data_IF_877563683074
#
_entry.id   IF_877563683074
#
_cell.length_a   1.000
_cell.length_b   1.000
_cell.length_c   1.000
_cell.angle_alpha   90.00
_cell.angle_beta   90.00
_cell.angle_gamma   90.00
#
_symmetry.space_group_name_H-M   'P 1'
#
loop_
_entity.id
_entity.type
_entity.pdbx_description
1 polymer ?
#
# COMPACT_ATOMS: atom_id res chain seq x y z
N UNK A 1 -17.13 -2.73 12.57
CA UNK A 1 -15.58 -3.11 12.07
C UNK A 1 -15.17 -2.08 10.97
N UNK A 2 -13.94 -1.74 10.64
CA UNK A 2 -13.80 -0.75 9.15
C UNK A 2 -13.50 -2.21 8.26
N UNK A 3 -14.11 -0.79 7.16
CA UNK A 3 -14.47 -1.55 6.24
C UNK A 3 -13.39 -0.80 4.90
N UNK A 4 -12.95 -1.80 3.86
CA UNK A 4 -11.71 -1.44 3.14
C UNK A 4 -12.42 -0.95 1.71
N UNK A 5 -12.49 0.37 1.46
CA UNK A 5 -13.00 0.50 -0.22
C UNK A 5 -12.10 -0.19 -1.31
N UNK A 6 -13.16 -1.16 -2.29
CA UNK A 6 -11.89 -1.70 -3.07
C UNK A 6 -10.65 -0.79 -3.94
N UNK A 7 -9.85 -1.76 -4.03
CA UNK A 7 -8.76 -0.41 -4.49
C UNK A 7 -8.02 -1.87 -5.44
N UNK A 8 -7.38 -1.32 -6.89
CA UNK A 8 -6.70 -2.21 -7.88
C UNK A 8 -5.16 -1.44 -8.10
N UNK A 9 -4.10 -1.84 -8.08
CA UNK A 9 -2.76 -1.71 -8.86
C UNK A 9 -3.27 -1.03 -10.27
N UNK A 10 -2.70 -0.31 -10.89
CA UNK A 10 -3.29 0.06 -12.43
C UNK A 10 -2.80 -1.39 -13.38
N UNK A 11 -3.19 -1.09 -14.83
CA UNK A 11 -2.70 -2.19 -15.79
C UNK A 11 -1.89 -2.17 -16.35
N UNK A 12 -1.58 -2.94 -16.43
CA UNK A 12 -0.86 -3.58 -17.73
C UNK A 12 1.15 -2.98 -17.02
N UNK A 13 0.55 -3.42 -15.62
CA UNK A 13 2.17 -3.20 -14.58
C UNK A 13 2.98 -4.62 -15.20
N UNK A 14 4.54 -3.73 -15.47
CA UNK A 14 5.83 -3.99 -16.20
C UNK A 14 6.81 -4.38 -15.02
N UNK A 15 7.86 -5.13 -15.15
CA UNK A 15 8.73 -5.35 -14.30
C UNK A 15 9.78 -3.56 -14.53
N UNK A 16 10.09 -3.11 -13.27
CA UNK A 16 11.12 -1.91 -13.37
C UNK A 16 9.68 -0.91 -13.47
N UNK A 17 8.64 -1.05 -14.05
CA UNK A 17 7.55 0.13 -13.78
C UNK A 17 7.58 0.14 -12.14
N UNK A 18 6.97 1.81 -12.43
CA UNK A 18 6.03 2.63 -10.56
C UNK A 18 4.47 1.86 -10.50
N UNK A 19 4.19 2.04 -9.64
CA UNK A 19 3.08 1.84 -9.69
C UNK A 19 2.47 2.43 -7.98
N UNK A 20 1.14 2.82 -7.63
CA UNK A 20 0.95 3.21 -6.66
C UNK A 20 -0.60 3.01 -5.99
N UNK A 21 -1.03 2.61 -5.16
CA UNK A 21 -2.22 2.20 -4.38
C UNK A 21 -2.85 3.18 -3.57
N UNK A 22 -4.06 3.20 -3.50
CA UNK A 22 -4.71 4.37 -1.81
C UNK A 22 -5.54 3.13 -1.32
N UNK A 23 -5.25 2.80 -0.32
CA UNK A 23 -6.20 2.15 1.24
C UNK A 23 -7.15 2.95 1.53
N UNK A 24 -8.40 2.82 1.42
CA UNK A 24 -9.35 3.79 2.03
C UNK A 24 -10.48 3.03 3.16
N UNK A 25 -10.56 3.57 3.83
CA UNK A 25 -12.00 3.17 4.42
C UNK A 25 -13.00 3.88 4.70
N UNK A 26 -13.94 2.98 3.86
CA UNK A 26 -15.53 3.25 3.52
C UNK A 26 -15.89 3.14 4.62
N UNK A 27 -16.07 2.68 5.85
CA UNK A 27 -16.72 2.82 7.35
C UNK A 27 -15.96 2.22 8.24
N UNK A 28 -16.05 2.83 9.07
CA UNK A 28 -15.53 2.65 10.66
C UNK A 28 -15.16 4.23 11.53
N UNK A 29 -14.92 3.99 12.75
CA UNK A 29 -14.90 5.04 13.25
C UNK A 29 -13.29 4.96 14.37
N UNK A 30 -12.67 6.28 14.47
CA UNK A 30 -11.41 6.25 14.99
C UNK A 30 -10.78 5.38 16.60
N UNK A 31 -9.86 4.86 16.78
CA UNK A 31 -8.72 5.05 16.06
C UNK A 31 -8.44 3.59 14.79
N UNK A 32 -7.83 4.11 13.73
CA UNK A 32 -8.05 3.10 12.93
C UNK A 32 -6.27 2.92 13.07
N UNK A 33 -6.06 1.69 12.14
CA UNK A 33 -4.48 1.49 12.23
C UNK A 33 -4.18 0.74 10.84
N UNK A 34 -3.56 1.36 9.96
CA UNK A 34 -3.35 0.64 8.33
C UNK A 34 -2.15 0.24 8.65
N UNK A 35 -2.13 -1.13 7.70
CA UNK A 35 -1.13 -1.72 7.52
C UNK A 35 -0.71 -2.30 6.11
N UNK A 36 0.27 -2.52 5.25
CA UNK A 36 -0.01 -2.87 3.82
C UNK A 36 0.98 -4.06 4.14
N UNK A 37 0.32 -5.54 3.66
CA UNK A 37 1.44 -6.71 3.60
C UNK A 37 1.21 -7.29 2.41
N UNK A 38 2.17 -8.25 2.26
CA UNK A 38 2.80 -8.62 1.02
C UNK A 38 3.46 -10.05 1.29
N UNK A 39 1.92 -10.99 1.14
CA UNK A 39 2.33 -12.55 1.09
C UNK A 39 2.43 -12.63 2.59
N UNK A 40 1.22 -12.19 3.71
CA UNK A 40 1.05 -12.37 4.96
C UNK A 40 2.19 -11.65 6.02
N UNK A 41 3.40 -10.93 5.25
CA UNK A 41 4.01 -10.12 5.75
C UNK A 41 4.38 -8.58 5.65
N UNK A 42 4.53 -8.17 6.92
CA UNK A 42 4.70 -6.44 6.88
C UNK A 42 5.21 -5.58 6.21
N UNK A 43 4.98 -4.82 5.16
CA UNK A 43 5.93 -4.13 4.55
C UNK A 43 6.32 -2.82 5.19
N UNK A 44 7.40 -2.62 5.40
CA UNK A 44 7.85 -1.50 6.43
C UNK A 44 8.77 -0.22 5.23
N UNK A 45 8.48 0.91 5.25
CA UNK A 45 9.09 1.71 4.45
C UNK A 45 10.93 0.82 4.65
N UNK A 46 11.00 1.11 3.25
CA UNK A 46 12.73 0.64 2.98
C UNK A 46 12.89 -1.17 3.26
N UNK A 47 11.63 -1.52 3.72
CA UNK A 47 12.18 -2.99 3.97
C UNK A 47 11.49 -3.71 2.54
N UNK A 48 11.78 -3.71 1.87
CA UNK A 48 12.20 -5.33 0.97
C UNK A 48 13.65 -5.77 0.84
N UNK A 49 14.47 -6.88 0.75
CA UNK A 49 15.73 -7.55 1.26
C UNK A 49 16.43 -7.12 -0.12
N UNK A 50 16.02 -6.34 -0.72
CA UNK A 50 16.63 -5.66 -2.20
C UNK A 50 16.37 -4.64 -2.74
N UNK A 51 14.90 -3.57 -1.84
CA UNK A 51 14.72 -2.77 -2.75
C UNK A 51 13.88 -1.52 -2.08
N UNK A 52 14.37 -0.09 -2.55
CA UNK A 52 14.74 0.84 -2.08
C UNK A 52 13.48 1.56 -2.46
N UNK A 53 12.52 0.62 -2.79
CA UNK A 53 11.38 1.70 -3.84
C UNK A 53 9.95 1.78 -3.17
N UNK A 54 10.24 0.95 -1.98
CA UNK A 54 8.93 0.41 -1.29
C UNK A 54 9.10 2.13 -0.28
N UNK A 55 7.61 2.76 -0.52
CA UNK A 55 6.91 4.07 0.16
C UNK A 55 5.55 4.05 0.53
N UNK A 56 5.27 3.75 2.00
CA UNK A 56 3.92 3.85 2.69
C UNK A 56 3.93 5.06 3.52
N UNK A 57 2.59 6.09 3.29
CA UNK A 57 2.18 7.03 3.67
C UNK A 57 1.18 7.17 3.98
N UNK A 58 0.95 7.95 5.40
CA UNK A 58 -0.62 7.87 5.68
C UNK A 58 -0.91 9.05 5.03
N UNK A 59 -2.22 9.45 4.22
CA UNK A 59 -2.92 10.21 3.46
C UNK A 59 -3.62 11.10 4.44
N UNK A 60 -4.72 10.42 5.24
CA UNK A 60 -5.01 11.04 6.15
C UNK A 60 -5.41 9.85 7.61
N UNK A 61 -6.54 9.85 8.22
CA UNK A 61 -6.88 9.12 9.33
C UNK A 61 -7.67 7.73 9.01
N UNK A 62 -8.24 7.66 7.63
CA UNK A 62 -8.85 6.94 7.27
C UNK A 62 -8.35 6.39 5.67
N UNK A 63 -6.99 6.79 5.43
CA UNK A 63 -6.21 6.11 3.91
C UNK A 63 -4.82 6.28 4.21
N UNK A 64 -4.21 5.52 3.11
CA UNK A 64 -2.53 5.40 3.18
C UNK A 64 -2.59 4.68 1.99
N UNK A 65 -1.28 5.28 1.50
CA UNK A 65 -0.94 5.23 0.02
C UNK A 65 0.35 4.25 0.03
N UNK A 66 0.19 3.47 -0.87
CA UNK A 66 1.25 2.55 -0.98
C UNK A 66 1.94 2.96 -2.36
N UNK A 67 3.45 3.57 -2.12
CA UNK A 67 4.26 3.13 -3.51
C UNK A 67 4.75 2.01 -4.12
N UNK A 68 4.93 1.87 -5.13
CA UNK A 68 5.90 0.90 -5.16
C UNK A 68 7.05 1.30 -6.27
N UNK A 69 7.84 1.68 -6.25
CA UNK A 69 9.14 2.81 -7.48
C UNK A 69 9.77 1.45 -8.58
N UNK A 70 9.61 0.71 -8.26
CA UNK A 70 10.22 -0.97 -8.85
C UNK A 70 9.94 -1.82 -8.72
N UNK A 71 8.75 -2.51 -9.97
CA UNK A 71 8.05 -3.52 -9.50
C UNK A 71 8.58 -4.54 -10.36
N UNK A 72 8.88 -5.80 -9.38
CA UNK A 72 9.72 -7.17 -9.41
C UNK A 72 8.67 -8.06 -9.00
N UNK A 73 8.38 -9.26 -9.57
CA UNK A 73 7.68 -10.51 -9.63
C UNK A 73 8.22 -11.40 -9.05
#
# INVERSE_FOLDING_TARGET
PPEIEPFTFGDNLREGSRTRVVCGILRGDLPIRLSWLKDGSHLLNGQSSGDSGLQIASVDDFSSLLTISNLRF
#
